data_IF_042599198979
#
_entry.id   IF_042599198979
#
_cell.length_a   1.000
_cell.length_b   1.000
_cell.length_c   1.000
_cell.angle_alpha   90.00
_cell.angle_beta   90.00
_cell.angle_gamma   90.00
#
_symmetry.space_group_name_H-M   'P 1'
#
loop_
_entity.id
_entity.type
_entity.pdbx_description
1 polymer ?
#
# COMPACT_ATOMS: atom_id res chain seq x y z
N UNK A 1 -31.71 -11.45 -53.41
CA UNK A 1 -32.84 -11.89 -53.07
C UNK A 1 -32.85 -12.88 -52.41
N UNK A 2 -33.71 -13.13 -51.00
CA UNK A 2 -33.89 -13.83 -49.75
C UNK A 2 -32.89 -14.44 -48.69
N UNK A 3 -33.27 -13.36 -47.77
CA UNK A 3 -32.94 -13.30 -46.65
C UNK A 3 -33.62 -14.55 -45.38
N UNK A 4 -32.69 -15.30 -44.59
CA UNK A 4 -33.43 -16.10 -44.62
C UNK A 4 -32.78 -15.99 -42.68
N UNK A 5 -33.57 -16.46 -41.91
CA UNK A 5 -33.67 -16.74 -40.45
C UNK A 5 -33.06 -17.29 -39.54
N UNK A 6 -32.53 -16.70 -38.52
CA UNK A 6 -32.10 -16.74 -36.96
C UNK A 6 -33.44 -16.85 -35.76
N UNK A 7 -33.34 -17.70 -35.22
CA UNK A 7 -34.82 -18.08 -34.31
C UNK A 7 -34.60 -16.79 -32.71
N UNK A 8 -35.87 -16.69 -32.62
CA UNK A 8 -35.66 -16.00 -31.32
C UNK A 8 -35.97 -16.82 -30.06
N UNK A 9 -35.28 -16.64 -29.22
CA UNK A 9 -35.42 -17.41 -27.73
C UNK A 9 -36.79 -16.90 -27.01
N UNK A 10 -37.60 -17.68 -26.00
CA UNK A 10 -38.46 -17.21 -25.51
C UNK A 10 -38.67 -16.20 -24.43
N UNK A 11 -39.88 -15.80 -24.62
CA UNK A 11 -40.09 -14.91 -22.97
C UNK A 11 -41.08 -15.70 -22.84
N UNK A 12 -40.63 -15.97 -21.09
CA UNK A 12 -41.38 -16.62 -20.19
C UNK A 12 -42.48 -15.69 -19.92
N UNK A 13 -43.92 -15.79 -19.62
CA UNK A 13 -45.20 -15.60 -19.49
C UNK A 13 -45.14 -15.29 -17.95
N UNK A 14 -45.31 -14.73 -16.82
CA UNK A 14 -45.70 -15.31 -15.65
C UNK A 14 -47.26 -14.71 -15.55
N UNK A 15 -48.02 -15.97 -15.34
CA UNK A 15 -49.41 -16.45 -15.19
C UNK A 15 -49.88 -15.02 -13.62
N UNK A 16 -50.46 -14.67 -13.56
CA UNK A 16 -50.99 -13.53 -12.75
C UNK A 16 -52.56 -14.75 -12.30
N UNK A 17 -52.52 -15.09 -11.11
CA UNK A 17 -53.43 -16.10 -10.66
C UNK A 17 -54.04 -14.74 -9.60
N UNK A 18 -54.68 -14.16 -9.58
CA UNK A 18 -55.81 -13.39 -8.56
C UNK A 18 -56.39 -13.92 -7.16
N UNK A 19 -55.98 -14.22 -6.21
CA UNK A 19 -56.66 -14.43 -5.70
C UNK A 19 -56.54 -13.50 -4.17
N UNK A 20 -57.51 -12.49 -3.57
CA UNK A 20 -57.77 -11.85 -2.25
C UNK A 20 -56.70 -11.61 -1.31
N UNK A 21 -57.01 -10.58 -0.64
CA UNK A 21 -56.40 -9.73 0.60
C UNK A 21 -55.39 -10.91 1.04
N UNK A 22 -54.01 -9.69 1.50
CA UNK A 22 -53.40 -9.02 3.06
C UNK A 22 -52.47 -8.04 1.99
N UNK A 23 -52.29 -7.15 2.81
CA UNK A 23 -51.35 -6.09 2.54
C UNK A 23 -49.86 -6.83 3.34
N UNK A 24 -49.01 -7.04 1.61
CA UNK A 24 -48.03 -7.74 2.48
C UNK A 24 -46.73 -6.09 1.76
N UNK A 25 -46.47 -5.51 3.17
CA UNK A 25 -45.24 -4.59 2.62
C UNK A 25 -44.58 -5.54 1.95
N UNK A 26 -43.80 -4.90 0.41
CA UNK A 26 -42.65 -5.09 -0.04
C UNK A 26 -41.30 -4.65 0.42
N UNK A 27 -40.53 -5.72 1.70
CA UNK A 27 -39.63 -5.08 2.08
C UNK A 27 -38.53 -5.62 1.07
N UNK A 28 -38.06 -4.64 0.27
CA UNK A 28 -36.63 -5.02 -0.50
C UNK A 28 -36.15 -5.70 0.41
N UNK A 29 -35.78 -6.88 0.94
CA UNK A 29 -34.46 -7.32 1.11
C UNK A 29 -33.56 -7.09 -0.57
N UNK A 30 -33.04 -5.71 -0.53
CA UNK A 30 -31.92 -5.76 -0.97
C UNK A 30 -30.42 -6.97 -0.36
N UNK A 31 -30.25 -7.93 -1.52
CA UNK A 31 -29.45 -8.83 -0.56
C UNK A 31 -27.90 -7.81 -0.77
N UNK A 32 -27.33 -7.79 0.27
CA UNK A 32 -26.09 -7.15 -0.06
C UNK A 32 -25.11 -7.97 -0.40
N UNK A 33 -24.86 -8.08 -1.83
CA UNK A 33 -23.77 -8.82 -2.20
C UNK A 33 -22.54 -8.99 -1.11
N UNK A 34 -22.62 -10.02 -0.50
CA UNK A 34 -21.50 -10.51 0.47
C UNK A 34 -20.41 -10.50 -0.34
N UNK A 35 -19.66 -9.69 -0.51
CA UNK A 35 -18.01 -9.70 -0.83
C UNK A 35 -17.48 -10.49 -0.13
N UNK A 36 -17.33 -12.11 -1.04
CA UNK A 36 -17.07 -13.28 -0.76
C UNK A 36 -15.83 -12.58 -0.69
N UNK A 37 -14.48 -12.78 0.29
CA UNK A 37 -13.51 -12.48 -0.07
C UNK A 37 -12.71 -13.72 -0.02
N UNK A 38 -12.89 -13.48 -1.68
CA UNK A 38 -12.20 -15.00 -2.22
C UNK A 38 -10.46 -15.58 -1.63
N UNK A 39 -10.81 -16.04 -0.51
CA UNK A 39 -9.57 -16.92 0.59
C UNK A 39 -8.86 -17.21 -1.05
N UNK A 40 -7.01 -16.03 -0.84
CA UNK A 40 -6.15 -16.21 -2.19
C UNK A 40 -5.73 -17.94 -2.09
N UNK A 41 -6.44 -18.95 -2.84
CA UNK A 41 -5.83 -20.15 -3.54
C UNK A 41 -4.73 -19.94 -3.08
N UNK A 42 -3.24 -20.04 -2.34
CA UNK A 42 -2.30 -20.69 -2.06
C UNK A 42 -1.58 -21.79 -3.06
N UNK A 43 -1.15 -20.79 -4.15
CA UNK A 43 -0.59 -21.54 -5.65
C UNK A 43 0.18 -23.21 -5.10
N UNK A 44 0.23 -24.17 -6.44
CA UNK A 44 0.57 -25.21 -5.90
C UNK A 44 1.93 -25.31 -5.89
N UNK A 45 2.65 -26.39 -4.85
CA UNK A 45 3.80 -26.61 -3.87
C UNK A 45 4.07 -25.23 -2.94
N UNK A 46 3.66 -24.28 -2.94
CA UNK A 46 3.68 -23.29 -2.27
C UNK A 46 2.88 -23.79 -0.40
N UNK A 47 3.61 -23.55 0.56
CA UNK A 47 3.47 -23.45 2.15
C UNK A 47 3.35 -22.27 2.66
N UNK A 48 2.30 -22.25 3.48
CA UNK A 48 2.90 -20.57 4.55
C UNK A 48 3.89 -20.81 5.59
N UNK A 49 4.51 -19.66 5.48
CA UNK A 49 5.93 -20.14 6.54
C UNK A 49 5.84 -19.17 7.55
N UNK A 50 5.13 -17.90 7.40
CA UNK A 50 5.08 -16.59 8.66
C UNK A 50 3.57 -15.85 7.90
N UNK A 51 2.82 -15.70 9.27
CA UNK A 51 1.62 -14.67 9.38
C UNK A 51 1.81 -13.69 9.87
N UNK A 52 1.48 -12.28 10.12
CA UNK A 52 1.59 -11.79 11.02
C UNK A 52 0.22 -10.36 10.68
N UNK A 53 0.02 -8.96 11.10
CA UNK A 53 -0.80 -8.01 10.78
C UNK A 53 -0.53 -7.72 9.31
N UNK A 54 -1.14 -8.11 8.21
CA UNK A 54 -0.94 -7.73 6.76
C UNK A 54 -0.20 -8.55 6.28
N UNK A 55 0.65 -9.55 6.80
CA UNK A 55 1.76 -9.90 6.17
C UNK A 55 2.17 -11.12 5.91
N UNK A 56 1.95 -11.86 5.17
CA UNK A 56 1.93 -13.72 5.01
C UNK A 56 3.46 -13.73 4.32
N UNK A 57 3.90 -15.16 4.70
CA UNK A 57 5.39 -15.39 3.40
C UNK A 57 4.76 -16.76 3.50
N UNK A 58 4.97 -17.22 2.08
CA UNK A 58 4.95 -18.42 1.61
C UNK A 58 6.14 -19.20 1.30
N UNK A 59 6.37 -20.43 1.33
CA UNK A 59 7.62 -20.47 0.60
C UNK A 59 7.44 -21.94 0.17
N UNK A 60 8.22 -22.39 -1.21
CA UNK A 60 7.98 -23.55 -2.25
C UNK A 60 9.33 -23.84 -2.02
N UNK A 61 9.62 -25.27 -1.30
CA UNK A 61 10.73 -26.17 -1.69
C UNK A 61 11.01 -27.05 -2.91
N UNK A 62 12.46 -26.96 -3.31
CA UNK A 62 12.95 -27.61 -4.60
C UNK A 62 13.83 -29.06 -4.69
N UNK A 63 13.84 -29.75 -4.97
CA UNK A 63 14.84 -30.67 -4.67
C UNK A 63 16.10 -30.28 -4.98
N UNK A 64 17.24 -30.57 -4.57
CA UNK A 64 18.70 -29.83 -4.45
C UNK A 64 18.43 -28.39 -3.70
N UNK A 65 17.89 -28.20 -3.10
CA UNK A 65 17.95 -26.86 -2.56
C UNK A 65 17.47 -25.94 -3.48
N UNK A 66 17.68 -24.49 -2.74
CA UNK A 66 17.24 -22.83 -3.71
C UNK A 66 16.06 -22.98 -3.97
N UNK A 67 15.40 -23.04 -2.55
CA UNK A 67 13.73 -22.21 -2.27
C UNK A 67 13.13 -21.20 -2.64
N UNK A 68 11.76 -21.28 -3.39
CA UNK A 68 11.27 -19.91 -3.91
C UNK A 68 10.33 -19.32 -2.45
N UNK A 69 10.50 -17.94 -2.10
CA UNK A 69 9.59 -17.13 -1.32
C UNK A 69 8.96 -16.37 -1.70
N UNK A 70 7.81 -16.19 -1.65
CA UNK A 70 6.81 -14.91 -1.72
C UNK A 70 6.19 -14.33 -0.73
N UNK A 71 6.62 -13.30 -0.27
CA UNK A 71 6.13 -12.30 0.26
C UNK A 71 4.38 -11.84 0.15
N UNK A 72 3.37 -11.75 0.75
CA UNK A 72 2.29 -11.05 0.43
C UNK A 72 1.79 -10.09 1.27
N UNK A 73 1.63 -9.00 1.07
CA UNK A 73 1.91 -7.97 2.36
C UNK A 73 0.22 -7.26 1.51
N UNK A 74 -0.66 -7.15 2.32
CA UNK A 74 -2.12 -5.99 2.52
C UNK A 74 -1.58 -4.51 2.77
N UNK A 75 -1.29 -3.96 2.05
CA UNK A 75 -1.07 -2.07 2.41
C UNK A 75 -2.19 -2.04 3.48
N UNK A 76 -3.56 -2.38 3.28
CA UNK A 76 -4.80 -1.76 4.63
C UNK A 76 -4.05 -1.82 5.74
N UNK A 77 -3.18 -3.15 6.33
CA UNK A 77 -2.81 -3.44 7.18
C UNK A 77 -1.56 -3.07 7.67
N UNK A 78 -0.33 -3.85 7.18
CA UNK A 78 1.07 -3.62 6.97
C UNK A 78 1.39 -2.17 6.26
N UNK A 79 2.66 -1.96 6.52
CA UNK A 79 3.81 -1.18 6.28
C UNK A 79 4.64 -1.27 5.59
N UNK A 80 4.81 -1.05 4.25
CA UNK A 80 6.64 -1.49 3.34
C UNK A 80 7.41 0.36 3.19
N UNK A 81 8.67 0.08 2.83
CA UNK A 81 9.15 1.02 2.89
C UNK A 81 10.76 0.80 2.58
N UNK A 82 11.17 1.85 1.82
CA UNK A 82 12.39 2.11 1.12
C UNK A 82 13.19 2.29 1.57
N UNK A 83 14.29 1.53 2.42
CA UNK A 83 15.61 1.82 2.93
C UNK A 83 16.64 2.04 2.26
N UNK A 84 17.30 3.03 2.21
CA UNK A 84 18.56 3.12 1.70
C UNK A 84 19.98 3.85 2.37
N UNK A 85 21.38 3.33 1.81
CA UNK A 85 22.58 3.93 2.27
C UNK A 85 22.25 5.68 2.47
N UNK A 86 23.20 6.38 2.83
CA UNK A 86 23.08 7.93 2.58
C UNK A 86 23.40 8.23 1.63
N UNK A 87 23.20 8.99 0.55
CA UNK A 87 23.07 9.65 -1.19
C UNK A 87 23.55 11.22 -0.72
N UNK A 88 24.11 10.94 -2.15
CA UNK A 88 24.64 12.43 -2.86
C UNK A 88 25.01 12.56 -4.07
N UNK A 89 24.25 13.23 -5.02
CA UNK A 89 23.90 13.33 -6.72
C UNK A 89 23.94 12.37 -6.88
N UNK A 90 22.71 11.55 -6.80
CA UNK A 90 21.81 10.45 -7.31
C UNK A 90 22.84 9.19 -6.85
N UNK A 91 24.09 9.01 -6.42
CA UNK A 91 24.60 7.89 -6.00
C UNK A 91 23.97 7.80 -4.59
N UNK A 92 24.04 6.41 -4.12
CA UNK A 92 23.63 5.28 -3.02
C UNK A 92 24.46 5.11 -2.41
N UNK A 93 25.30 5.13 -1.00
CA UNK A 93 25.74 4.38 -0.61
C UNK A 93 25.38 2.43 -0.13
N UNK A 94 26.36 1.99 -0.16
CA UNK A 94 25.56 0.35 -0.41
C UNK A 94 25.81 -0.05 1.57
N UNK A 95 25.10 -0.89 1.55
CA UNK A 95 24.72 -1.40 2.98
C UNK A 95 25.20 -3.53 2.85
N UNK A 96 25.17 -3.48 4.06
CA UNK A 96 25.25 -5.26 4.26
C UNK A 96 23.65 -5.47 4.36
N UNK A 97 23.43 -6.75 4.19
CA UNK A 97 21.98 -7.11 4.37
C UNK A 97 21.35 -7.16 6.00
N UNK A 98 22.56 -7.59 7.06
CA UNK A 98 22.50 -7.13 8.30
C UNK A 98 22.09 -5.91 9.08
N UNK A 99 22.83 -5.02 8.36
CA UNK A 99 22.89 -2.85 8.46
C UNK A 99 21.18 -2.79 7.73
N UNK A 100 20.53 -2.89 7.02
CA UNK A 100 19.31 -2.84 6.66
C UNK A 100 18.26 -3.79 7.48
N UNK A 101 18.40 -5.08 7.52
CA UNK A 101 17.43 -5.49 8.88
C UNK A 101 17.50 -4.93 10.07
N UNK A 102 18.88 -4.06 10.58
CA UNK A 102 19.21 -3.19 11.86
C UNK A 102 17.97 -1.46 11.71
N UNK A 103 18.52 -1.56 9.95
CA UNK A 103 17.66 -0.07 10.25
C UNK A 103 16.22 -0.30 9.88
N UNK A 104 16.04 -1.45 9.12
CA UNK A 104 14.39 -1.62 9.58
C UNK A 104 13.86 -1.70 11.16
N UNK A 105 14.58 -2.53 11.57
CA UNK A 105 14.46 -3.01 13.08
C UNK A 105 14.30 -1.42 14.12
N UNK A 106 14.87 -0.62 13.80
CA UNK A 106 14.96 0.76 14.51
C UNK A 106 14.19 1.76 14.28
N UNK A 107 13.07 1.19 13.12
CA UNK A 107 11.93 1.92 12.64
C UNK A 107 10.64 1.31 13.06
N UNK A 108 10.87 0.18 14.27
CA UNK A 108 9.85 -0.76 15.02
C UNK A 108 9.31 0.61 15.80
N UNK A 109 7.71 0.46 15.90
CA UNK A 109 6.92 0.58 16.66
C UNK A 109 6.41 -0.01 17.45
N UNK A 110 5.29 0.32 18.64
CA UNK A 110 4.42 -0.83 19.60
C UNK A 110 3.37 -1.41 18.41
N UNK A 111 3.04 -0.70 17.50
CA UNK A 111 2.19 -1.29 16.29
C UNK A 111 2.62 -1.72 14.72
N UNK A 112 3.73 -1.32 14.70
CA UNK A 112 4.19 -1.71 13.83
C UNK A 112 6.07 -2.47 14.16
N UNK A 113 6.24 -3.56 13.55
CA UNK A 113 7.07 -4.49 13.66
C UNK A 113 7.55 -4.90 12.22
N UNK A 114 9.12 -4.49 11.80
CA UNK A 114 9.71 -5.54 10.72
C UNK A 114 9.91 -6.82 10.84
N UNK A 115 9.45 -7.45 9.44
CA UNK A 115 9.17 -8.74 9.44
C UNK A 115 9.99 -9.24 8.31
N UNK A 116 10.55 -8.72 6.94
CA UNK A 116 11.13 -8.98 5.50
C UNK A 116 11.52 -7.96 5.36
N UNK A 117 12.88 -8.06 5.03
CA UNK A 117 13.43 -7.29 4.34
C UNK A 117 14.07 -7.87 3.17
N UNK A 118 14.21 -7.32 1.83
CA UNK A 118 14.38 -7.70 0.53
C UNK A 118 15.06 -6.61 -0.30
N UNK A 119 16.16 -7.09 -1.00
CA UNK A 119 16.62 -6.01 -2.19
C UNK A 119 15.57 -5.36 -2.81
N UNK A 120 16.24 -4.25 -3.50
CA UNK A 120 14.76 -3.35 -4.13
C UNK A 120 15.69 -2.80 -5.13
N UNK A 121 16.53 -2.84 -5.70
CA UNK A 121 16.62 -2.13 -6.85
C UNK A 121 17.82 -2.50 -7.58
N UNK A 122 17.87 -1.98 -9.38
CA UNK A 122 19.14 -2.24 -10.10
C UNK A 122 20.40 -1.57 -9.70
N UNK A 123 21.50 -1.62 -10.15
CA UNK A 123 23.04 -0.34 -10.15
C UNK A 123 23.72 -0.94 -10.47
N UNK A 124 25.07 -0.07 -10.82
CA UNK A 124 26.01 -0.09 -11.20
C UNK A 124 27.13 -0.86 -10.65
N UNK A 125 27.57 -2.33 -10.82
CA UNK A 125 28.29 -2.98 -10.46
C UNK A 125 29.60 -3.29 -11.03
N UNK A 126 29.73 -2.63 -12.42
CA UNK A 126 31.08 -2.38 -13.14
C UNK A 126 32.12 -1.57 -12.64
N UNK A 127 33.13 -2.05 -11.59
CA UNK A 127 34.17 -1.60 -10.87
C UNK A 127 33.98 -0.42 -9.72
N UNK A 128 33.03 -0.43 -9.40
CA UNK A 128 32.67 -0.61 -7.65
C UNK A 128 32.91 0.97 -7.17
N UNK A 129 32.65 2.03 -8.12
CA UNK A 129 32.78 2.92 -6.98
C UNK A 129 30.94 2.97 -5.88
N UNK A 130 31.60 2.93 -4.80
CA UNK A 130 30.73 3.19 -3.52
C UNK A 130 30.69 4.29 -2.53
N UNK A 131 29.88 5.25 -2.97
CA UNK A 131 28.55 5.51 -3.44
C UNK A 131 28.04 4.91 -4.99
N UNK A 132 26.85 4.17 -5.26
CA UNK A 132 27.05 3.69 -6.50
C UNK A 132 25.82 4.48 -7.41
N UNK A 133 25.67 4.73 -8.68
CA UNK A 133 24.44 4.76 -9.30
C UNK A 133 22.79 3.70 -9.51
N UNK A 134 22.00 4.23 -9.37
CA UNK A 134 20.80 3.34 -9.74
C UNK A 134 19.83 3.59 -10.74
N UNK A 135 20.11 2.28 -11.47
CA UNK A 135 19.84 2.38 -13.04
C UNK A 135 18.38 2.69 -13.49
N UNK A 136 17.52 2.35 -12.67
CA UNK A 136 16.05 2.67 -13.29
C UNK A 136 15.03 3.92 -12.33
N UNK A 137 16.09 4.54 -11.62
CA UNK A 137 15.38 5.44 -10.76
C UNK A 137 15.12 4.81 -9.02
N UNK A 138 15.18 5.99 -8.13
CA UNK A 138 14.68 5.64 -6.72
C UNK A 138 14.39 6.90 -6.17
N UNK A 139 13.15 6.59 -5.28
CA UNK A 139 12.74 7.90 -4.19
C UNK A 139 12.25 7.05 -3.20
N UNK A 140 12.91 7.95 -2.16
CA UNK A 140 12.58 7.48 -0.54
C UNK A 140 11.90 8.40 -0.02
N UNK A 141 10.79 8.24 0.50
CA UNK A 141 10.53 9.09 1.61
C UNK A 141 9.56 10.67 1.47
N UNK A 142 9.53 11.03 -0.40
CA UNK A 142 9.40 12.25 -1.51
C UNK A 142 10.40 12.51 -1.68
N UNK A 143 12.07 11.92 -1.23
CA UNK A 143 13.37 12.37 -1.40
C UNK A 143 13.50 11.33 -2.83
N UNK A 144 13.24 12.32 -4.09
CA UNK A 144 13.85 11.39 -5.42
C UNK A 144 15.53 11.74 -5.33
N UNK A 145 15.95 10.59 -5.52
CA UNK A 145 17.34 10.26 -5.30
C UNK A 145 18.00 10.31 -7.02
N UNK A 146 17.17 9.59 -8.01
CA UNK A 146 17.53 9.78 -8.95
C UNK A 146 16.55 9.18 -10.04
N UNK A 147 16.35 9.27 -11.44
CA UNK A 147 15.48 9.10 -12.21
C UNK A 147 16.01 7.69 -13.04
N UNK A 148 17.32 7.56 -12.92
CA UNK A 148 18.01 6.21 -13.55
C UNK A 148 19.15 6.39 -15.04
N UNK A 149 20.24 6.17 -14.44
CA UNK A 149 20.95 6.42 -15.68
C UNK A 149 20.50 4.92 -16.70
N UNK A 150 20.49 3.86 -16.70
CA UNK A 150 20.02 2.90 -17.54
C UNK A 150 18.79 2.90 -18.00
N UNK A 151 17.86 4.03 -18.26
CA UNK A 151 16.47 3.53 -18.81
C UNK A 151 16.74 3.80 -20.02
N UNK A 152 17.96 3.93 -20.92
CA UNK A 152 18.03 3.43 -22.16
C UNK A 152 18.31 2.12 -22.86
N UNK A 153 18.55 1.31 -21.87
CA UNK A 153 18.82 -0.31 -21.95
C UNK A 153 18.10 -1.23 -22.18
N UNK A 154 16.65 -0.90 -21.89
CA UNK A 154 15.57 -1.62 -22.35
C UNK A 154 14.51 -0.92 -22.80
N UNK A 155 14.27 -0.44 -24.27
CA UNK A 155 12.89 0.27 -24.43
C UNK A 155 11.97 0.06 -24.60
N UNK A 156 11.08 1.29 -24.16
CA UNK A 156 9.59 0.33 -23.77
C UNK A 156 9.27 -0.88 -22.29
N UNK A 157 10.53 -1.59 -21.57
CA UNK A 157 10.02 -2.23 -21.01
C UNK A 157 10.82 -1.17 -19.20
N UNK A 158 11.03 -0.38 -19.27
CA UNK A 158 11.22 0.53 -18.12
C UNK A 158 9.83 0.46 -17.24
N UNK A 159 9.59 0.04 -15.37
CA UNK A 159 8.68 -0.20 -15.00
C UNK A 159 8.89 0.94 -13.85
N UNK A 160 7.79 1.63 -12.82
CA UNK A 160 8.18 1.52 -11.63
C UNK A 160 7.33 1.22 -10.70
N UNK A 161 7.70 0.86 -9.78
CA UNK A 161 6.98 0.39 -8.18
C UNK A 161 6.78 1.38 -7.41
N UNK A 162 5.60 1.61 -7.35
CA UNK A 162 5.06 3.35 -7.04
C UNK A 162 4.11 2.78 -5.52
N UNK A 163 4.90 2.80 -4.04
CA UNK A 163 3.51 2.46 -3.11
C UNK A 163 3.70 3.79 -2.17
N UNK A 164 2.49 3.81 -1.54
CA UNK A 164 1.53 4.39 -0.67
C UNK A 164 1.51 3.54 0.55
N UNK A 165 2.60 3.15 1.54
CA UNK A 165 1.74 2.47 2.72
C UNK A 165 0.81 3.43 3.71
N UNK A 166 0.60 4.47 4.05
CA UNK A 166 -0.29 5.14 4.29
C UNK A 166 -1.97 5.33 3.66
N UNK A 167 -1.48 5.68 1.85
CA UNK A 167 -2.94 5.64 1.22
C UNK A 167 -2.73 4.10 0.99
N UNK A 168 -2.73 2.64 1.65
CA UNK A 168 -3.10 1.98 1.18
C UNK A 168 -2.90 1.04 -0.30
N UNK A 169 -1.95 1.92 -0.53
CA UNK A 169 -1.98 1.99 -2.31
C UNK A 169 -0.43 1.39 -3.05
N UNK A 170 -0.11 0.62 -4.03
CA UNK A 170 0.89 0.14 -4.75
C UNK A 170 0.81 0.11 -6.11
N UNK A 171 1.44 0.72 -6.98
CA UNK A 171 1.06 0.59 -8.85
C UNK A 171 2.06 -0.18 -9.23
N UNK A 172 2.30 -0.78 -10.65
CA UNK A 172 3.20 -1.36 -11.54
C UNK A 172 2.76 -0.73 -12.33
N UNK A 173 3.63 0.31 -13.23
CA UNK A 173 3.54 0.86 -14.15
C UNK A 173 4.40 1.25 -15.05
N UNK A 174 4.79 2.09 -16.72
CA UNK A 174 5.53 2.65 -17.38
C UNK A 174 6.23 3.26 -16.60
N UNK A 175 7.74 3.43 -16.41
CA UNK A 175 8.63 4.46 -16.08
C UNK A 175 8.35 5.62 -16.61
N UNK A 176 7.60 6.96 -15.93
CA UNK A 176 7.75 8.22 -15.93
C UNK A 176 8.35 9.30 -14.75
N UNK A 177 9.18 10.39 -15.11
CA UNK A 177 9.72 11.41 -14.22
C UNK A 177 8.73 11.73 -13.08
N UNK A 178 7.15 12.03 -13.95
CA UNK A 178 6.02 12.50 -12.76
C UNK A 178 5.74 11.45 -12.05
N UNK A 179 6.03 9.91 -12.22
CA UNK A 179 6.04 9.67 -10.85
C UNK A 179 7.04 9.66 -9.64
N UNK A 180 8.11 10.02 -10.40
CA UNK A 180 8.97 10.59 -9.02
C UNK A 180 8.79 11.60 -8.51
N UNK A 181 8.28 12.57 -9.92
CA UNK A 181 8.28 13.98 -9.11
C UNK A 181 6.86 13.83 -8.54
N UNK A 182 5.81 12.85 -8.66
CA UNK A 182 4.25 12.88 -7.71
C UNK A 182 4.35 12.86 -6.03
N UNK A 183 3.24 13.01 -5.78
CA UNK A 183 2.79 12.61 -3.97
C UNK A 183 3.25 11.54 -3.81
N UNK A 184 3.11 10.46 -4.41
CA UNK A 184 3.90 8.95 -4.22
C UNK A 184 5.13 8.73 -3.27
N UNK A 185 5.10 8.47 -2.42
CA UNK A 185 6.61 8.88 -0.95
C UNK A 185 7.11 8.18 -1.46
N UNK A 186 7.18 6.61 -2.15
CA UNK A 186 8.15 5.84 -2.03
C UNK A 186 8.28 5.38 -3.56
N UNK A 187 8.81 5.07 -4.34
CA UNK A 187 8.83 4.75 -5.72
C UNK A 187 10.47 4.42 -6.35
N UNK A 188 10.27 2.74 -6.63
CA UNK A 188 11.34 2.32 -6.99
C UNK A 188 11.97 1.83 -8.45
N UNK A 189 12.52 1.89 -8.97
CA UNK A 189 12.78 1.95 -10.67
C UNK A 189 12.44 0.32 -10.83
N UNK A 190 12.34 -0.28 -11.98
CA UNK A 190 12.08 -1.52 -11.97
C UNK A 190 11.84 -1.89 -13.61
N UNK A 191 12.11 -3.40 -13.87
CA UNK A 191 12.05 -3.81 -15.40
C UNK A 191 10.81 -4.43 -15.63
N UNK A 192 10.23 -4.62 -16.41
CA UNK A 192 8.76 -5.58 -17.47
C UNK A 192 9.60 -6.85 -17.17
N UNK A 193 8.68 -8.25 -16.73
CA UNK A 193 9.27 -9.09 -16.25
C UNK A 193 9.75 -9.83 -18.10
N UNK A 194 9.55 -9.06 -18.92
CA UNK A 194 9.55 -9.23 -20.68
C UNK A 194 11.04 -8.86 -20.89
N UNK A 195 11.72 -7.81 -20.32
CA UNK A 195 13.17 -7.26 -20.17
C UNK A 195 13.96 -8.57 -20.59
N UNK A 196 14.95 -8.34 -21.73
CA UNK A 196 15.65 -9.32 -21.97
C UNK A 196 16.99 -9.59 -21.32
N UNK A 197 16.88 -9.66 -19.53
CA UNK A 197 17.75 -9.56 -18.56
C UNK A 197 18.56 -10.95 -17.85
N UNK A 198 18.89 -11.61 -19.16
CA UNK A 198 18.94 -12.81 -19.11
C UNK A 198 18.25 -13.67 -18.78
N UNK A 199 16.97 -13.51 -19.94
CA UNK A 199 15.76 -13.70 -19.21
C UNK A 199 15.52 -15.80 -19.25
N UNK A 200 16.04 -16.86 -19.85
CA UNK A 200 16.17 -17.81 -19.83
C UNK A 200 16.76 -18.28 -18.93
N UNK A 201 17.83 -17.66 -18.12
CA UNK A 201 19.15 -17.63 -17.36
C UNK A 201 18.04 -18.17 -15.66
N UNK A 202 18.17 -19.55 -15.42
CA UNK A 202 17.47 -19.69 -14.17
C UNK A 202 18.78 -18.96 -12.86
N UNK A 203 18.67 -17.70 -12.61
CA UNK A 203 19.28 -16.91 -11.59
C UNK A 203 18.54 -16.59 -10.01
N UNK A 204 19.32 -16.31 -9.29
CA UNK A 204 18.18 -15.60 -8.10
C UNK A 204 18.30 -14.02 -8.66
N UNK A 205 16.50 -13.66 -8.33
CA UNK A 205 15.88 -12.59 -8.68
C UNK A 205 15.14 -12.19 -7.44
N UNK A 206 15.06 -10.86 -7.47
CA UNK A 206 13.53 -9.99 -6.74
C UNK A 206 12.83 -9.63 -7.97
N UNK A 207 11.07 -10.28 -7.94
CA UNK A 207 10.21 -9.53 -8.49
C UNK A 207 9.11 -8.86 -7.60
N UNK A 208 8.49 -8.70 -8.22
CA UNK A 208 7.29 -7.41 -7.94
C UNK A 208 5.75 -7.92 -8.59
N UNK A 209 4.30 -8.21 -7.79
CA UNK A 209 3.37 -7.86 -8.32
C UNK A 209 2.21 -7.16 -7.33
N UNK A 210 1.61 -6.62 -8.11
CA UNK A 210 0.02 -6.23 -7.11
C UNK A 210 -0.88 -6.55 -7.79
N UNK A 211 -1.93 -6.52 -6.47
CA UNK A 211 -3.27 -7.36 -6.69
C UNK A 211 -4.28 -6.33 -5.78
N UNK A 212 -5.49 -5.84 -6.60
CA UNK A 212 -6.49 -5.04 -6.44
C UNK A 212 -7.46 -5.96 -5.72
N UNK A 213 -7.43 -5.88 -4.58
CA UNK A 213 -7.69 -7.14 -3.66
C UNK A 213 -9.33 -6.93 -3.76
N UNK A 214 -9.72 -5.76 -3.45
CA UNK A 214 -11.46 -5.20 -3.32
C UNK A 214 -12.01 -5.17 -4.42
N UNK A 215 -11.61 -4.74 -5.74
CA UNK A 215 -12.22 -4.26 -6.72
C UNK A 215 -12.02 -3.19 -7.25
N UNK A 216 -11.61 -1.95 -6.61
CA UNK A 216 -12.11 -0.58 -6.71
C UNK A 216 -11.16 -0.06 -7.67
N UNK A 217 -10.39 -0.55 -8.00
CA UNK A 217 -9.33 -0.14 -9.59
C UNK A 217 -8.15 0.33 -8.84
N UNK A 218 -7.58 0.06 -7.06
CA UNK A 218 -6.66 0.65 -6.92
C UNK A 218 -6.50 -0.90 -6.21
N UNK A 219 -4.38 -0.99 -6.40
CA UNK A 219 -3.84 -2.52 -6.19
C UNK A 219 -3.29 -1.97 -4.27
N UNK A 220 -4.09 -2.83 -3.48
CA UNK A 220 -3.23 -2.86 -2.18
C UNK A 220 -2.63 -3.68 -1.58
N UNK A 221 -2.64 -5.22 -2.50
CA UNK A 221 -1.83 -6.03 -2.44
C UNK A 221 -0.54 -6.25 -3.10
N UNK A 222 0.55 -5.85 -1.83
CA UNK A 222 2.23 -6.57 -2.97
C UNK A 222 2.32 -7.52 -2.53
N UNK A 223 3.26 -8.21 -3.80
CA UNK A 223 4.08 -9.39 -3.81
C UNK A 223 4.91 -8.94 -4.01
N UNK A 224 5.87 -9.86 -3.25
CA UNK A 224 7.62 -9.66 -3.38
C UNK A 224 8.09 -10.68 -3.34
N UNK A 225 8.59 -11.51 -4.28
CA UNK A 225 9.07 -12.81 -4.24
C UNK A 225 10.14 -12.52 -4.74
N UNK A 226 11.20 -13.60 -4.29
CA UNK A 226 12.67 -13.98 -4.35
C UNK A 226 12.98 -15.37 -4.55
N UNK A 227 13.37 -15.44 -5.63
CA UNK A 227 14.17 -17.16 -6.20
C UNK A 227 15.67 -16.98 -6.15
N UNK A 228 16.08 -17.95 -6.29
CA UNK A 228 17.44 -18.36 -6.36
C UNK A 228 17.57 -19.47 -8.02
N UNK A 229 16.71 -19.80 -8.27
CA UNK A 229 16.99 -20.30 -9.68
C UNK A 229 15.86 -20.61 -10.88
N UNK A 230 14.90 -19.44 -10.54
CA UNK A 230 13.41 -19.27 -11.21
C UNK A 230 14.49 -18.19 -13.02
N UNK A 231 14.00 -19.10 -14.05
CA UNK A 231 13.66 -17.95 -15.11
C UNK A 231 12.71 -16.80 -14.80
N UNK A 232 12.90 -15.89 -16.28
CA UNK A 232 11.91 -14.53 -15.77
C UNK A 232 10.26 -15.23 -16.18
N UNK A 233 10.29 -16.03 -16.83
CA UNK A 233 8.95 -16.82 -17.43
C UNK A 233 8.71 -17.34 -16.07
N UNK A 234 9.47 -17.98 -15.29
CA UNK A 234 8.89 -18.57 -14.43
C UNK A 234 8.19 -18.51 -13.37
N UNK A 235 8.94 -16.95 -12.99
CA UNK A 235 8.94 -16.07 -11.72
C UNK A 235 7.34 -15.47 -11.98
N UNK A 236 7.34 -15.04 -13.58
CA UNK A 236 5.98 -14.09 -13.56
C UNK A 236 4.97 -15.04 -13.68
N UNK A 237 5.07 -16.14 -14.23
CA UNK A 237 3.81 -17.14 -13.42
C UNK A 237 3.72 -17.43 -12.28
N UNK A 238 4.38 -17.93 -11.17
CA UNK A 238 4.22 -17.57 -9.84
C UNK A 238 3.89 -16.62 -9.44
N UNK A 239 3.72 -15.29 -9.92
CA UNK A 239 3.51 -14.19 -9.74
C UNK A 239 1.60 -14.20 -9.97
N UNK A 240 1.14 -14.12 -11.60
CA UNK A 240 -0.01 -14.63 -12.05
C UNK A 240 -0.67 -15.69 -10.92
N UNK A 241 -0.11 -17.15 -10.75
CA UNK A 241 -0.77 -17.68 -9.64
C UNK A 241 -1.45 -17.20 -8.14
N UNK A 242 -0.29 -16.04 -7.91
CA UNK A 242 -0.56 -15.73 -6.65
C UNK A 242 -1.87 -14.43 -7.22
N UNK A 243 -2.16 -14.01 -8.35
CA UNK A 243 -2.92 -13.43 -8.37
C UNK A 243 -2.43 -11.70 -8.83
N UNK A 244 -1.50 -11.46 -9.12
CA UNK A 244 -0.59 -10.31 -9.74
C UNK A 244 -1.65 -9.77 -11.03
N UNK A 245 -2.05 -8.42 -11.28
CA UNK A 245 -2.17 -8.07 -12.61
C UNK A 245 -1.78 -7.62 -12.95
N UNK A 246 -0.23 -6.62 -12.36
CA UNK A 246 0.50 -5.74 -12.80
C UNK A 246 2.07 -6.81 -11.96
N UNK A 247 3.05 -7.14 -12.65
CA UNK A 247 3.95 -7.21 -12.53
C UNK A 247 5.72 -6.52 -13.07
N UNK A 248 6.65 -6.69 -12.43
CA UNK A 248 8.16 -6.11 -12.63
C UNK A 248 9.06 -7.13 -11.83
N UNK A 249 10.33 -7.05 -12.31
CA UNK A 249 11.48 -7.49 -11.84
C UNK A 249 12.27 -6.22 -11.28
N UNK A 250 12.93 -6.56 -10.11
CA UNK A 250 13.22 -5.59 -8.87
C UNK A 250 15.14 -5.79 -9.21
N UNK A 251 15.44 -6.94 -9.52
CA UNK A 251 17.04 -7.44 -9.43
C UNK A 251 17.00 -8.62 -10.36
N UNK A 252 18.22 -8.25 -11.36
CA UNK A 252 18.40 -9.25 -12.14
C UNK A 252 19.53 -10.12 -12.24
N UNK A 253 19.94 -10.16 -10.70
CA UNK A 253 21.09 -11.51 -10.75
C UNK A 253 22.25 -11.10 -9.79
N UNK A 254 22.34 -12.05 -9.14
CA UNK A 254 23.95 -11.91 -7.85
C UNK A 254 23.79 -11.07 -6.49
N UNK A 255 22.31 -10.56 -6.64
CA UNK A 255 22.17 -9.40 -5.48
C UNK A 255 21.18 -9.87 -4.18
N UNK A 256 20.45 -10.81 -4.51
CA UNK A 256 19.16 -10.92 -3.96
C UNK A 256 19.51 -11.62 -2.95
N UNK A 257 18.23 -11.19 -1.96
CA UNK A 257 18.59 -11.37 -0.81
C UNK A 257 17.09 -11.20 0.01
N UNK A 258 17.16 -12.00 1.49
CA UNK A 258 16.03 -11.78 1.82
C UNK A 258 16.12 -12.27 3.84
N UNK A 259 15.51 -11.47 4.68
CA UNK A 259 15.49 -11.78 5.46
C UNK A 259 14.03 -11.99 5.81
N UNK A 260 14.09 -13.03 6.72
CA UNK A 260 12.51 -12.66 7.25
C UNK A 260 12.44 -13.49 9.27
N UNK A 261 11.92 -12.27 9.58
CA UNK A 261 11.95 -12.36 10.87
C UNK A 261 13.39 -12.65 11.65
N UNK A 262 14.25 -12.07 11.17
CA UNK A 262 15.96 -11.78 11.52
C UNK A 262 16.66 -12.52 10.94
N UNK A 263 16.39 -13.86 10.07
CA UNK A 263 16.82 -14.97 10.04
C UNK A 263 17.26 -15.12 8.57
N UNK A 264 18.38 -14.35 7.82
CA UNK A 264 18.54 -14.58 6.48
C UNK A 264 17.94 -16.01 6.15
N UNK A 265 17.33 -15.98 4.76
CA UNK A 265 16.61 -16.90 4.54
C UNK A 265 17.29 -17.10 2.96
N UNK A 266 17.54 -16.14 2.14
CA UNK A 266 18.65 -15.50 1.22
C UNK A 266 19.73 -14.57 1.20
N UNK A 267 21.30 -15.25 1.64
CA UNK A 267 22.05 -14.42 2.02
C UNK A 267 22.55 -14.89 0.87
N UNK A 268 23.05 -12.66 1.09
CA UNK A 268 24.70 -12.60 -0.14
C UNK A 268 25.81 -12.00 0.68
N UNK A 269 27.13 -12.02 0.25
CA UNK A 269 28.37 -11.06 1.01
C UNK A 269 28.04 -9.61 -0.04
N UNK A 270 27.29 -9.28 -1.19
CA UNK A 270 27.42 -8.11 -2.15
C UNK A 270 26.44 -7.07 -0.94
N UNK A 271 26.85 -6.23 -1.12
CA UNK A 271 26.49 -4.76 -0.11
C UNK A 271 25.70 -4.44 -1.28
N UNK A 272 24.48 -3.51 -1.48
CA UNK A 272 23.46 -3.04 -1.93
C UNK A 272 23.29 -1.89 -1.66
N UNK A 273 22.68 -0.54 -2.44
CA UNK A 273 22.32 0.54 -2.32
C UNK A 273 21.06 0.60 -1.34
N UNK A 274 20.22 -0.18 -1.93
CA UNK A 274 18.60 -0.29 -1.18
C UNK A 274 18.01 -1.19 -0.67
N UNK A 275 16.87 -0.92 -0.04
CA UNK A 275 16.37 -2.34 0.44
C UNK A 275 14.96 -2.31 0.58
N UNK A 276 14.23 -3.17 0.56
CA UNK A 276 12.76 -2.94 0.83
C UNK A 276 12.11 -3.78 2.01
N UNK A 277 11.93 -2.77 2.93
CA UNK A 277 11.44 -3.12 4.38
C UNK A 277 9.84 -3.15 4.59
N UNK A 278 9.42 -4.61 5.13
CA UNK A 278 8.01 -4.90 5.44
C UNK A 278 7.97 -4.81 6.58
N UNK A 279 6.91 -3.63 7.22
CA UNK A 279 6.15 -4.31 8.62
C UNK A 279 4.82 -4.82 8.61
N UNK A 280 4.73 -5.66 9.67
CA UNK A 280 3.57 -5.82 10.16
C UNK A 280 2.79 -4.86 11.00
N UNK A 281 1.52 -4.58 10.84
CA UNK A 281 1.02 -3.33 11.49
C UNK A 281 1.39 -2.06 10.44
N UNK A 282 0.20 -1.08 11.28
CA UNK A 282 0.45 0.39 11.18
C UNK A 282 0.89 1.44 12.14
N UNK A 283 2.16 2.28 11.89
CA UNK A 283 2.37 2.85 12.75
C UNK A 283 1.71 3.78 13.16
N UNK A 284 1.64 4.55 14.33
CA UNK A 284 0.99 5.85 14.73
C UNK A 284 1.57 6.62 15.10
N UNK A 285 1.58 7.79 13.85
CA UNK A 285 2.03 9.13 13.08
C UNK A 285 1.08 10.52 13.14
N UNK A 286 1.78 11.78 13.55
CA UNK A 286 0.82 12.97 13.42
C UNK A 286 0.07 12.95 12.03
N UNK A 287 -0.91 13.36 11.42
CA UNK A 287 -1.34 13.57 10.48
C UNK A 287 -1.33 15.48 10.45
N UNK A 288 -0.86 16.14 9.85
CA UNK A 288 -0.76 17.30 9.35
C UNK A 288 -1.41 18.01 8.86
N UNK A 289 -2.23 18.80 8.91
CA UNK A 289 -3.71 19.64 8.20
C UNK A 289 -2.50 20.85 7.54
N UNK A 290 -3.53 22.39 7.27
CA UNK A 290 -3.10 23.22 7.19
C UNK A 290 -2.61 24.27 8.18
N UNK A 291 -1.40 24.80 7.78
CA UNK A 291 -0.66 25.94 8.91
C UNK A 291 0.16 24.69 9.18
N UNK A 292 0.60 23.90 9.24
CA UNK A 292 1.67 22.73 9.34
C UNK A 292 1.21 22.36 11.01
N UNK A 293 0.00 22.28 10.80
CA UNK A 293 -0.84 21.77 12.54
C UNK A 293 -0.98 20.35 12.46
N UNK A 294 -1.24 19.62 13.82
CA UNK A 294 -1.54 18.37 13.74
C UNK A 294 -3.56 18.17 13.86
N UNK A 295 -3.33 17.28 13.13
CA UNK A 295 -4.97 16.21 13.93
C UNK A 295 -4.63 16.25 15.26
N UNK A 296 -5.32 16.68 15.84
CA UNK A 296 -4.94 16.60 17.53
C UNK A 296 -6.82 16.84 18.45
N UNK A 297 -6.94 15.66 19.22
CA UNK A 297 -7.61 15.65 20.22
C UNK A 297 -7.48 16.78 21.64
N UNK A 298 -8.79 17.20 21.18
CA UNK A 298 -9.13 18.66 22.17
C UNK A 298 -8.70 18.48 23.76
N UNK A 299 -7.52 18.96 24.26
CA UNK A 299 -7.12 18.62 25.53
C UNK A 299 -6.37 16.77 26.15
N UNK A 300 -5.85 16.61 24.62
CA UNK A 300 -5.55 15.48 25.02
C UNK A 300 -6.82 14.19 25.92
N UNK A 301 -7.88 14.67 25.71
CA UNK A 301 -8.84 13.23 26.12
C UNK A 301 -9.28 12.38 25.52
N UNK A 302 -9.60 11.18 26.87
CA UNK A 302 -9.84 10.02 25.60
C UNK A 302 -11.64 9.61 26.14
N UNK A 303 -12.04 11.18 26.36
CA UNK A 303 -13.55 10.85 26.69
C UNK A 303 -14.11 10.48 25.02
N UNK A 304 -14.91 9.98 25.01
CA UNK A 304 -15.95 10.09 23.85
C UNK A 304 -16.66 10.97 23.58
N UNK A 305 -16.87 11.74 22.54
CA UNK A 305 -17.50 12.85 22.16
C UNK A 305 -16.42 14.22 22.09
N UNK A 306 -15.34 13.78 22.59
CA UNK A 306 -14.31 15.32 22.03
C UNK A 306 -14.10 15.22 21.01
N UNK A 307 -14.26 16.99 20.68
CA UNK A 307 -14.27 17.43 19.19
C UNK A 307 -12.80 17.38 19.12
N UNK A 308 -12.33 17.18 17.85
CA UNK A 308 -11.07 17.51 17.36
C UNK A 308 -10.65 18.68 16.79
N UNK A 309 -9.40 19.42 16.87
CA UNK A 309 -9.07 20.66 16.38
C UNK A 309 -7.81 20.11 15.69
N UNK A 310 -7.14 21.32 15.41
CA UNK A 310 -5.89 21.25 15.12
C UNK A 310 -4.88 22.25 15.69
N UNK A 311 -3.96 21.20 16.20
CA UNK A 311 -2.80 22.11 17.73
C UNK A 311 -1.31 22.17 16.76
N UNK A 312 -0.87 23.46 17.44
CA UNK A 312 0.81 22.66 17.01
C UNK A 312 1.16 21.18 17.52
N UNK A 313 2.45 21.12 16.24
CA UNK A 313 2.59 19.57 16.19
C UNK A 313 3.64 19.45 17.76
N UNK A 314 3.30 18.72 18.50
CA UNK A 314 4.00 18.28 20.26
C UNK A 314 4.46 17.08 20.59
N UNK A 315 4.00 16.47 19.43
CA UNK A 315 4.44 14.80 19.30
C UNK A 315 3.73 13.82 20.89
N UNK A 316 2.52 14.73 21.49
CA UNK A 316 1.74 13.74 22.55
C UNK A 316 0.78 12.36 21.89
N UNK A 317 0.47 11.75 22.54
CA UNK A 317 -0.73 10.48 22.09
C UNK A 317 -1.84 11.24 21.71
N UNK A 318 -2.33 12.30 21.99
CA UNK A 318 -3.82 13.24 21.43
C UNK A 318 -3.08 13.56 19.66
N UNK A 319 -2.34 13.20 18.93
CA UNK A 319 -1.74 13.43 17.64
C UNK A 319 -1.16 12.38 17.33
N UNK A 320 -1.54 10.92 17.70
CA UNK A 320 -1.03 10.10 16.89
C UNK A 320 -2.05 8.85 16.25
N UNK A 321 -1.51 8.91 15.47
CA UNK A 321 -2.97 7.98 14.63
C UNK A 321 -2.28 7.36 13.65
N UNK A 322 -3.18 5.97 14.25
CA UNK A 322 -3.00 5.24 12.99
C UNK A 322 -4.32 5.01 11.71
N UNK A 323 -3.77 4.35 10.80
CA UNK A 323 -5.06 4.52 9.59
C UNK A 323 -5.07 2.75 9.34
N UNK A 324 -5.78 2.21 9.09
CA UNK A 324 -6.02 0.75 9.34
C UNK A 324 -7.14 0.26 8.81
N UNK A 325 -7.39 -0.46 7.70
CA UNK A 325 -8.22 -0.69 7.06
C UNK A 325 -9.85 0.53 6.99
N UNK A 326 -9.26 1.70 6.42
CA UNK A 326 -10.07 2.85 6.40
C UNK A 326 -10.50 3.83 7.62
N UNK A 327 -9.72 3.24 8.92
CA UNK A 327 -10.44 3.46 10.26
C UNK A 327 -8.95 4.18 10.46
N UNK A 328 -9.21 5.47 10.82
CA UNK A 328 -8.48 6.35 12.51
C UNK A 328 -8.51 6.15 13.47
N UNK A 329 -7.51 5.50 13.87
CA UNK A 329 -7.29 4.99 15.72
C UNK A 329 -6.49 6.25 16.26
N UNK A 330 -6.96 7.21 17.40
CA UNK A 330 -5.85 7.93 18.15
C UNK A 330 -6.08 7.74 19.85
N UNK A 331 -5.89 8.54 20.55
CA UNK A 331 -5.44 8.08 22.04
C UNK A 331 -6.88 7.70 22.24
N UNK A 332 -6.61 7.00 23.48
CA UNK A 332 -7.09 5.54 24.08
C UNK A 332 -7.65 4.23 23.43
N UNK A 333 -7.32 4.20 22.03
CA UNK A 333 -7.80 3.61 21.16
C UNK A 333 -9.27 3.69 20.32
N UNK A 334 -9.64 5.19 19.98
CA UNK A 334 -10.95 5.59 19.67
C UNK A 334 -10.60 5.74 18.06
N UNK A 335 -11.88 6.06 17.42
CA UNK A 335 -12.05 6.34 16.16
C UNK A 335 -12.73 7.48 16.05
N UNK A 336 -11.75 8.19 15.22
CA UNK A 336 -12.00 9.33 14.14
C UNK A 336 -13.55 9.57 13.90
N UNK A 337 -14.50 10.03 13.95
CA UNK A 337 -15.80 10.13 14.01
C UNK A 337 -16.62 10.92 13.66
N UNK A 338 -17.73 10.99 12.71
CA UNK A 338 -18.46 11.55 12.29
C UNK A 338 -19.84 11.61 13.64
N UNK A 339 -19.93 12.83 13.99
CA UNK A 339 -21.10 13.14 15.39
C UNK A 339 -22.44 12.87 14.54
N UNK A 340 -22.98 11.63 15.20
CA UNK A 340 -24.34 10.94 14.87
C UNK A 340 -24.58 10.63 13.87
N UNK A 341 -23.42 10.42 12.98
CA UNK A 341 -23.45 10.20 11.22
C UNK A 341 -24.36 11.42 10.35
N UNK A 342 -24.08 12.26 11.06
CA UNK A 342 -25.29 13.79 10.19
C UNK A 342 -24.11 13.89 9.18
N UNK A 343 -24.78 13.57 8.22
CA UNK A 343 -23.72 14.38 6.69
C UNK A 343 -23.98 15.61 6.36
N UNK A 344 -24.47 16.65 7.36
CA UNK A 344 -24.63 17.91 7.06
C UNK A 344 -22.87 18.77 7.50
N UNK A 345 -22.95 19.75 6.39
CA UNK A 345 -22.15 20.91 6.43
C UNK A 345 -21.85 21.12 8.04
N UNK A 346 -20.56 21.21 8.32
CA UNK A 346 -20.46 21.62 9.85
C UNK A 346 -20.42 20.91 10.86
N UNK A 347 -21.22 19.75 10.60
CA UNK A 347 -20.80 18.10 11.57
C UNK A 347 -19.72 18.21 12.26
N UNK A 348 -19.92 18.37 13.62
CA UNK A 348 -18.72 17.50 14.41
C UNK A 348 -17.92 16.24 14.54
N UNK A 349 -16.75 16.55 14.21
CA UNK A 349 -15.62 15.70 13.88
C UNK A 349 -15.03 15.63 15.49
N UNK A 350 -15.26 14.29 15.90
CA UNK A 350 -14.99 14.05 17.53
C UNK A 350 -13.96 12.59 17.53
N UNK A 351 -13.73 12.12 18.56
CA UNK A 351 -13.22 10.76 18.86
C UNK A 351 -15.01 10.24 19.23
N UNK A 352 -14.71 8.53 19.18
CA UNK A 352 -15.66 7.95 19.80
C UNK A 352 -15.28 6.39 20.25
N UNK A 353 -16.26 5.51 20.91
CA UNK A 353 -15.80 4.06 20.96
C UNK A 353 -15.89 3.85 19.02
N UNK A 354 -14.97 3.20 19.08
CA UNK A 354 -15.01 2.62 17.54
C UNK A 354 -16.02 1.05 17.51
N UNK A 355 -16.99 1.61 16.75
CA UNK A 355 -18.18 0.50 16.40
C UNK A 355 -18.64 0.22 15.01
N UNK A 356 -17.56 0.24 14.75
CA UNK A 356 -17.48 -0.20 12.66
C UNK A 356 -18.82 0.50 11.94
N UNK A 357 -19.22 1.72 12.50
CA UNK A 357 -19.74 2.12 11.36
C UNK A 357 -19.71 3.36 10.70
N UNK A 358 -20.07 3.34 9.07
CA UNK A 358 -19.65 4.12 8.23
C UNK A 358 -19.19 5.58 8.52
N UNK A 359 -20.12 6.15 9.71
CA UNK A 359 -19.04 7.71 10.75
C UNK A 359 -18.19 7.30 10.71
N UNK A 360 -17.30 6.10 11.05
CA UNK A 360 -16.17 6.09 11.23
C UNK A 360 -14.73 5.54 9.95
N UNK A 361 -15.81 5.30 9.05
CA UNK A 361 -14.86 5.11 7.70
C UNK A 361 -14.53 6.13 6.95
N UNK A 362 -13.14 6.33 6.46
CA UNK A 362 -12.44 7.10 5.92
C UNK A 362 -11.75 6.44 5.08
N UNK A 363 -11.83 7.01 3.76
CA UNK A 363 -11.04 7.11 2.00
C UNK A 363 -10.09 8.07 2.70
N UNK A 364 -8.84 7.60 2.05
CA UNK A 364 -7.79 8.23 1.88
C UNK A 364 -7.33 8.69 0.32
N UNK A 365 -7.91 10.02 -0.10
CA UNK A 365 -7.85 10.31 -1.76
C UNK A 365 -7.05 10.82 -2.21
N UNK A 366 -6.41 10.74 -3.31
CA UNK A 366 -5.31 11.68 -3.90
C UNK A 366 -4.37 12.03 -3.42
N UNK A 367 -3.61 11.02 -2.43
CA UNK A 367 -2.78 10.89 -0.88
C UNK A 367 -2.81 12.58 -0.43
N UNK A 368 -4.05 13.03 0.26
CA UNK A 368 -3.66 13.92 -0.03
C UNK A 368 -5.06 14.25 1.44
N UNK A 369 -6.02 13.63 0.89
CA UNK A 369 -7.76 13.71 1.30
C UNK A 369 -8.73 12.73 1.87
N UNK A 370 -8.64 12.95 3.35
CA UNK A 370 -9.66 12.09 3.90
C UNK A 370 -11.70 12.24 3.79
N UNK A 371 -11.94 11.41 2.72
CA UNK A 371 -12.93 11.43 2.79
C UNK A 371 -14.03 10.25 3.67
N UNK A 372 -14.89 10.63 4.29
CA UNK A 372 -15.97 10.26 5.19
C UNK A 372 -17.54 10.34 4.55
N UNK A 373 -18.14 9.41 5.61
CA UNK A 373 -19.82 9.29 5.51
C UNK A 373 -20.14 10.22 4.11
N UNK A 374 -21.16 10.05 3.43
CA UNK A 374 -21.98 11.29 2.62
C UNK A 374 -21.07 11.49 1.53
N UNK A 375 -19.70 10.97 1.18
CA UNK A 375 -18.69 11.84 0.17
C UNK A 375 -17.84 12.92 0.81
N UNK A 376 -18.07 13.50 1.91
CA UNK A 376 -17.82 14.95 2.59
C UNK A 376 -16.50 14.38 2.99
N UNK A 377 -15.65 15.57 3.20
CA UNK A 377 -14.48 15.67 3.56
C UNK A 377 -14.03 16.21 5.07
N UNK A 378 -13.21 15.65 5.65
CA UNK A 378 -12.26 16.28 6.50
C UNK A 378 -11.71 17.71 6.48
N UNK A 379 -12.21 18.94 7.54
CA UNK A 379 -12.34 19.91 7.50
C UNK A 379 -12.11 20.83 8.28
N UNK A 380 -10.62 21.58 8.39
CA UNK A 380 -10.46 22.85 9.40
C UNK A 380 -11.38 24.02 9.22
N UNK A 381 -12.19 24.48 9.96
CA UNK A 381 -13.54 25.26 10.49
C UNK A 381 -12.93 26.22 9.60
N UNK A 382 -13.28 27.25 8.14
CA UNK A 382 -12.97 28.34 7.94
C UNK A 382 -11.79 28.51 7.43
N UNK A 383 -10.75 27.46 7.37
CA UNK A 383 -9.43 27.08 7.00
C UNK A 383 -8.83 27.79 7.58
N UNK A 384 -8.86 28.33 8.96
CA UNK A 384 -8.29 28.91 10.16
C UNK A 384 -6.83 28.29 10.49
N UNK A 385 -5.83 28.90 10.41
CA UNK A 385 -4.43 28.02 10.43
C UNK A 385 -4.13 28.69 12.15
N UNK A 386 -5.22 28.74 13.50
CA UNK A 386 -4.80 29.20 14.59
C UNK A 386 -4.96 27.73 15.16
N UNK A 387 -3.86 27.62 16.36
CA UNK A 387 -4.06 26.18 17.59
C UNK A 387 -5.53 26.20 17.98
N UNK A 388 -6.07 25.62 18.05
CA UNK A 388 -8.05 25.18 18.55
C UNK A 388 -9.02 25.00 17.32
N UNK A 389 -8.34 25.28 16.22
CA UNK A 389 -9.66 25.85 15.17
C UNK A 389 -10.11 24.38 15.23
N UNK A 390 -11.56 23.97 14.93
CA UNK A 390 -12.10 23.16 15.18
C UNK A 390 -11.95 22.65 13.96
N UNK A 391 -12.02 20.95 13.87
CA UNK A 391 -12.55 20.18 12.63
C UNK A 391 -13.85 19.63 12.84
N UNK A 392 -14.12 19.48 11.11
CA UNK A 392 -15.66 19.25 10.98
C UNK A 392 -16.12 18.34 9.44
N UNK A 393 -16.63 18.19 9.27
CA UNK A 393 -17.00 17.47 7.76
C UNK A 393 -18.09 18.59 7.66
N UNK A 394 -17.35 18.41 5.80
CA UNK A 394 -17.61 19.55 4.91
C UNK A 394 -17.49 18.96 3.44
N UNK A 395 -18.09 19.37 2.46
CA UNK A 395 -18.51 19.45 1.00
C UNK A 395 -16.87 19.57 1.04
N UNK A 396 -16.47 18.71 -0.51
CA UNK A 396 -15.21 18.27 -0.66
C UNK A 396 -14.79 19.74 -1.30
N UNK A 397 -13.75 20.50 -1.39
CA UNK A 397 -13.65 22.07 -2.10
C UNK A 397 -12.27 22.00 -2.70
N UNK A 398 -10.91 21.29 -2.36
CA UNK A 398 -9.83 21.12 -2.42
C UNK A 398 -8.90 22.09 -2.26
N UNK A 399 -9.99 23.12 -1.30
CA UNK A 399 -9.05 23.99 -0.29
C UNK A 399 -7.87 22.75 0.94
N UNK A 400 -7.20 23.81 0.96
CA UNK A 400 -6.19 23.48 1.88
C UNK A 400 -6.17 22.75 3.44
N UNK A 401 -8.01 23.60 3.61
CA UNK A 401 -8.12 22.96 5.11
C UNK A 401 -8.80 22.18 5.10
N UNK A 402 -9.17 21.35 3.95
CA UNK A 402 -8.95 19.45 3.43
C UNK A 402 -7.70 18.93 3.14
N UNK A 403 -6.54 19.68 3.01
CA UNK A 403 -5.45 19.05 2.75
C UNK A 403 -4.60 17.82 4.22
N UNK A 404 -4.42 17.03 3.84
CA UNK A 404 -3.60 16.07 5.19
C UNK A 404 -2.49 15.45 4.43
N UNK A 405 -1.70 15.52 5.20
CA UNK A 405 -0.04 15.01 5.01
C UNK A 405 0.34 14.43 6.24
N UNK A 406 0.45 13.12 5.87
CA UNK A 406 1.06 11.93 7.44
C UNK A 406 2.61 12.79 7.30
N UNK A 407 3.28 12.73 8.49
CA UNK A 407 4.70 12.44 8.95
C UNK A 407 5.07 11.13 8.61
N UNK A 408 6.40 10.29 7.95
CA UNK A 408 6.48 8.92 8.01
C UNK A 408 7.90 8.97 8.47
#
# INVERSE_FOLDING_TARGET
MKKASLPKSSSNFIKLLCGTLSVSVCVFLGVAKATQLLAQTIPSGFYKIMEDTGVRVYKKDYQGGKPDYVTVVDLRKATIRNLTGSYSNGNVYRKSLNTFWNDAVAMNTTTAKAKVVINGTFFDNNGSPNPTKIAFGLKVRNNKISYGYGLGEFPGKNRTLAFNSFGASTSIQSHSNSTFDGSTPDVVGALDVTANKSASEPLERTFVGNIDSDGNGVAETLLLFSTLKATQAAADNVLKAFGATSRAMLDGGGSTFLIIDGNPKISTTRTVPHAVAVYAGKPENPIKGIGGKCLDVSGGSTTSGTQIQIWDCNGTAAQKWSFTDGVLRGIGGKCLDVSGANTANGTKIQIWDCNGTPAQKWTFVKDSVFRGIGGKCLDVNGGNTTSGTKVQLWDCNNSAAQSWQRID
#
